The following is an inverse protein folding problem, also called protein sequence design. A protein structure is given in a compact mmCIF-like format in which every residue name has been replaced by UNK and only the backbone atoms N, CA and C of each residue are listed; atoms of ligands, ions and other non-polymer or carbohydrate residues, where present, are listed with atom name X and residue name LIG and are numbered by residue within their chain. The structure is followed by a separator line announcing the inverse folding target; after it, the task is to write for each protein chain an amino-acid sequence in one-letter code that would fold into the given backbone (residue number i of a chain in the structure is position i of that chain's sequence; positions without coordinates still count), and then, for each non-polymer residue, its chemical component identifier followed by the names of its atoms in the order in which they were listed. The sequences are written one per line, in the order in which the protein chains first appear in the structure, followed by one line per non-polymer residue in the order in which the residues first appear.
data_IF_388911234857
#
_entry.id   IF_388911234857
#
_cell.length_a   1.000
_cell.length_b   1.000
_cell.length_c   1.000
_cell.angle_alpha   90.00
_cell.angle_beta   90.00
_cell.angle_gamma   90.00
#
_symmetry.space_group_name_H-M   'P 1'
#
loop_
_entity.id
_entity.type
_entity.pdbx_description
1 polymer ?
#
# COMPACT_ATOMS: atom_id res chain seq x y z
N UNK A 1 12.49 -23.12 18.33
CA UNK A 1 12.16 -23.81 16.88
C UNK A 1 10.60 -23.24 16.66
N UNK A 2 10.73 -22.34 15.46
CA UNK A 2 9.11 -22.22 15.16
C UNK A 2 8.16 -23.10 14.80
N UNK A 3 7.03 -22.85 16.03
CA UNK A 3 6.23 -24.17 15.09
C UNK A 3 5.36 -24.30 13.39
N UNK A 4 5.32 -25.07 13.22
CA UNK A 4 5.04 -24.88 11.64
C UNK A 4 3.36 -24.21 11.85
N UNK A 5 2.94 -24.65 12.76
CA UNK A 5 1.22 -23.62 13.14
C UNK A 5 1.27 -21.95 13.13
N UNK A 6 2.99 -21.22 13.81
CA UNK A 6 3.19 -20.20 13.74
C UNK A 6 4.01 -19.81 12.43
N UNK A 7 4.36 -20.32 11.75
CA UNK A 7 4.93 -20.37 10.10
C UNK A 7 3.53 -19.79 9.57
N UNK A 8 2.87 -20.82 9.46
CA UNK A 8 1.39 -20.58 8.65
C UNK A 8 0.52 -19.27 8.87
N UNK A 9 0.25 -19.17 10.46
CA UNK A 9 -0.48 -18.16 10.77
C UNK A 9 0.62 -16.81 10.50
N UNK A 10 1.93 -16.42 10.72
CA UNK A 10 2.61 -14.89 10.04
C UNK A 10 2.51 -15.46 8.63
N UNK A 11 2.65 -16.01 7.70
CA UNK A 11 2.29 -16.52 6.50
C UNK A 11 0.82 -16.02 5.96
N UNK A 12 -0.37 -16.16 6.48
CA UNK A 12 -1.86 -16.12 6.20
C UNK A 12 -2.10 -14.33 6.33
N UNK A 13 -1.49 -14.14 7.87
CA UNK A 13 -1.52 -12.72 8.09
C UNK A 13 -0.76 -11.69 7.36
N UNK A 14 0.29 -12.01 6.40
CA UNK A 14 0.96 -11.04 5.51
C UNK A 14 -0.21 -11.58 4.32
N UNK A 15 -0.13 -12.91 3.92
CA UNK A 15 -1.41 -12.61 2.97
C UNK A 15 -3.08 -11.79 2.91
N UNK A 16 -3.17 -11.60 4.20
CA UNK A 16 -4.42 -11.06 4.12
C UNK A 16 -4.34 -9.59 4.28
N UNK A 17 -2.82 -8.82 5.12
CA UNK A 17 -2.64 -8.34 4.44
C UNK A 17 -2.17 -7.42 3.22
N UNK A 18 -1.59 -8.49 2.65
CA UNK A 18 -1.47 -7.75 1.22
C UNK A 18 -2.87 -7.69 0.40
N UNK A 19 -3.97 -8.69 0.91
CA UNK A 19 -5.29 -8.08 0.22
C UNK A 19 -5.55 -7.12 0.21
N UNK A 20 -5.81 -6.35 1.76
CA UNK A 20 -6.24 -5.41 2.00
C UNK A 20 -5.58 -4.41 1.35
N UNK A 21 -3.91 -4.26 1.25
CA UNK A 21 -3.45 -3.08 0.64
C UNK A 21 -3.69 -2.92 -1.08
N UNK A 22 -4.35 -4.11 -1.38
CA UNK A 22 -4.27 -4.01 -2.66
C UNK A 22 -5.85 -3.64 -3.34
N UNK A 23 -6.43 -4.04 -1.83
CA UNK A 23 -8.11 -3.42 -2.19
C UNK A 23 -7.98 -1.41 -2.18
N UNK A 24 -7.10 -1.29 -1.21
CA UNK A 24 -6.55 0.32 -1.29
C UNK A 24 -6.21 0.30 -2.28
N UNK A 25 -5.34 0.17 -2.57
CA UNK A 25 -4.52 0.40 -4.39
C UNK A 25 -5.55 0.48 -5.56
N UNK A 26 -6.40 -0.37 -5.59
CA UNK A 26 -7.93 -0.69 -6.40
C UNK A 26 -8.33 0.92 -6.18
N UNK A 27 -8.55 0.69 -4.77
CA UNK A 27 -9.91 1.92 -4.27
C UNK A 27 -9.05 3.34 -4.86
N UNK A 28 -7.44 3.99 -4.78
CA UNK A 28 -7.38 4.72 -5.31
C UNK A 28 -7.34 4.81 -6.50
N UNK A 29 -7.03 4.26 -7.05
CA UNK A 29 -6.92 4.04 -8.79
C UNK A 29 -7.62 3.89 -9.49
N UNK A 30 -8.86 3.48 -8.81
CA UNK A 30 -10.63 3.68 -9.54
C UNK A 30 -11.22 5.14 -9.18
N UNK A 31 -10.68 5.77 -7.59
CA UNK A 31 -11.28 6.90 -7.88
C UNK A 31 -10.21 8.26 -8.50
N UNK A 32 -9.23 7.92 -9.20
CA UNK A 32 -8.75 8.84 -10.12
C UNK A 32 -9.58 9.25 -11.30
N UNK A 33 -10.70 8.50 -11.72
CA UNK A 33 -11.45 8.34 -12.70
C UNK A 33 -12.78 9.45 -12.10
N UNK A 34 -12.74 9.90 -11.18
CA UNK A 34 -14.11 10.76 -10.77
C UNK A 34 -13.36 12.30 -10.80
N UNK A 35 -11.97 12.37 -11.28
CA UNK A 35 -11.21 13.82 -12.04
C UNK A 35 -12.00 14.03 -13.76
N UNK A 36 -12.19 12.93 -13.66
CA UNK A 36 -12.46 12.86 -15.72
C UNK A 36 -13.86 12.45 -15.58
N UNK A 37 -14.50 13.12 -14.81
CA UNK A 37 -16.12 12.79 -15.34
C UNK A 37 -16.54 13.79 -15.93
N UNK A 38 -17.67 13.40 -17.18
CA UNK A 38 -17.88 14.80 -18.07
C UNK A 38 -18.91 16.07 -17.17
N UNK A 39 -19.11 16.41 -15.99
CA UNK A 39 -19.47 17.41 -15.26
C UNK A 39 -18.71 17.69 -14.20
N UNK A 40 -17.50 18.35 -13.67
CA UNK A 40 -16.44 18.85 -12.87
C UNK A 40 -16.80 18.83 -11.36
N UNK A 41 -16.41 18.03 -10.66
CA UNK A 41 -16.66 17.78 -9.56
C UNK A 41 -16.33 19.45 -8.89
N UNK A 42 -17.22 19.57 -7.81
CA UNK A 42 -16.74 21.52 -7.08
C UNK A 42 -15.17 21.24 -6.71
N UNK A 43 -15.07 22.58 -6.82
CA UNK A 43 -13.08 22.78 -6.41
C UNK A 43 -13.23 22.05 -5.33
N UNK A 44 -13.21 22.14 -4.22
CA UNK A 44 -13.33 21.74 -2.51
C UNK A 44 -13.33 20.12 -2.67
N UNK A 45 -14.10 19.67 -3.69
CA UNK A 45 -14.42 17.89 -3.85
C UNK A 45 -12.80 17.86 -4.22
N UNK A 46 -12.77 18.31 -5.11
CA UNK A 46 -11.86 17.94 -6.03
C UNK A 46 -10.03 17.99 -5.23
N UNK A 47 -9.86 19.58 -4.08
CA UNK A 47 -8.93 19.12 -3.21
C UNK A 47 -9.06 18.51 -2.27
N UNK A 48 -10.09 18.10 -1.53
CA UNK A 48 -10.02 16.80 -0.75
C UNK A 48 -10.09 15.82 -1.35
N UNK A 49 -10.27 15.39 -2.49
CA UNK A 49 -10.40 13.92 -3.16
C UNK A 49 -8.79 13.64 -3.13
N UNK A 50 -8.01 14.79 -3.72
CA UNK A 50 -6.62 15.08 -3.96
C UNK A 50 -5.77 14.84 -2.87
N UNK A 51 -6.29 15.52 -1.82
CA UNK A 51 -5.18 15.11 -0.43
C UNK A 51 -5.91 13.80 0.28
N UNK A 52 -6.68 13.10 0.40
CA UNK A 52 -7.35 11.52 0.58
C UNK A 52 -6.13 10.73 -0.50
N UNK A 53 -6.21 11.10 -1.65
CA UNK A 53 -5.32 10.16 -2.16
C UNK A 53 -4.20 10.01 -2.44
N UNK A 54 -3.49 11.76 -2.35
CA UNK A 54 -2.21 11.68 -2.30
C UNK A 54 -2.10 11.01 -0.60
N UNK A 55 -2.41 11.11 0.72
CA UNK A 55 -2.34 10.80 1.82
C UNK A 55 -2.24 9.33 1.84
N UNK A 56 -3.13 8.44 1.09
CA UNK A 56 -3.55 6.95 1.31
C UNK A 56 -2.49 6.50 0.72
N UNK A 57 -2.02 7.22 -0.77
CA UNK A 57 -1.01 6.67 -1.52
C UNK A 57 0.10 6.44 -0.88
N UNK A 58 0.35 7.54 0.30
CA UNK A 58 2.08 7.77 0.85
C UNK A 58 1.86 6.08 2.13
N UNK A 59 0.87 6.22 2.84
CA UNK A 59 0.68 5.53 3.55
C UNK A 59 0.27 3.82 3.27
N UNK A 60 -0.17 3.47 2.04
CA UNK A 60 0.09 2.43 1.26
C UNK A 60 1.12 2.17 1.06
N UNK A 61 2.21 3.02 0.43
CA UNK A 61 3.17 2.47 0.12
C UNK A 61 4.56 2.38 1.18
N UNK A 62 4.29 2.95 2.34
CA UNK A 62 4.95 2.57 3.87
C UNK A 62 4.21 1.47 4.23
N UNK A 63 3.29 1.08 4.24
CA UNK A 63 2.67 -0.42 4.72
C UNK A 63 3.04 -1.43 4.14
N UNK A 64 3.30 -0.98 2.33
CA UNK A 64 3.91 -2.41 2.36
C UNK A 64 5.22 -2.39 2.24
N UNK A 65 5.87 -1.54 2.56
CA UNK A 65 7.32 -1.36 2.58
C UNK A 65 7.70 -2.01 4.01
N UNK A 66 7.11 -1.63 4.90
CA UNK A 66 7.11 -2.48 6.45
C UNK A 66 6.94 -4.28 6.35
N UNK A 67 5.84 -3.95 5.96
CA UNK A 67 4.97 -5.49 5.30
C UNK A 67 6.24 -6.46 4.68
N UNK A 68 6.74 -5.87 3.94
CA UNK A 68 8.32 -6.52 3.09
C UNK A 68 9.08 -6.90 3.72
N UNK A 69 9.62 -5.63 4.88
CA UNK A 69 10.69 -5.78 5.52
C UNK A 69 10.06 -6.56 7.18
N UNK A 70 9.47 -6.99 7.44
CA UNK A 70 8.84 -7.52 8.18
C UNK A 70 7.99 -8.99 7.73
N UNK A 71 8.46 -9.47 6.52
CA UNK A 71 8.11 -10.84 5.44
C UNK A 71 9.41 -11.09 5.87
N UNK A 72 10.88 -10.38 5.49
CA UNK A 72 12.24 -10.73 5.47
C UNK A 72 12.47 -11.03 6.81
N UNK A 73 11.97 -10.09 7.74
CA UNK A 73 12.35 -10.40 8.91
C UNK A 73 11.80 -11.88 9.76
N UNK A 74 10.71 -12.41 8.84
CA UNK A 74 10.21 -13.42 9.59
C UNK A 74 8.61 -13.10 11.09
N UNK A 75 8.36 -11.83 10.74
CA UNK A 75 7.90 -10.81 11.67
C UNK A 75 6.05 -11.35 11.42
N UNK A 76 5.71 -11.37 12.38
CA UNK A 76 3.85 -10.82 11.88
C UNK A 76 3.96 -9.32 10.95
N UNK A 77 2.74 -9.35 10.58
CA UNK A 77 2.89 -7.97 10.33
C UNK A 77 2.15 -7.23 10.75
N UNK A 78 2.74 -5.51 10.26
CA UNK A 78 2.77 -4.63 11.38
C UNK A 78 1.14 -3.70 10.57
N UNK A 79 -0.29 -3.45 10.92
CA UNK A 79 -1.05 -2.66 10.31
C UNK A 79 -0.90 -1.28 11.27
N UNK A 80 -0.22 -0.41 10.38
CA UNK A 80 0.41 0.96 10.30
C UNK A 80 -0.95 1.97 11.16
N UNK A 81 -1.86 1.70 10.60
CA UNK A 81 -2.77 2.57 11.04
C UNK A 81 -3.77 2.27 12.22
N UNK A 82 -3.36 1.58 12.85
CA UNK A 82 -3.46 1.27 14.02
C UNK A 82 -2.09 0.69 15.48
N UNK A 83 -0.75 1.06 14.46
CA UNK A 83 0.33 0.43 15.37
C UNK A 83 0.26 1.57 16.69
N UNK A 84 0.43 2.93 16.54
CA UNK A 84 0.90 3.57 17.65
C UNK A 84 -0.52 3.23 18.51
N UNK A 85 -1.63 3.10 18.22
CA UNK A 85 -2.88 2.85 19.38
C UNK A 85 -2.56 1.24 20.45
N UNK A 86 -1.53 0.90 19.70
CA UNK A 86 -1.74 -0.80 20.42
C UNK A 86 -0.65 -0.61 21.75
N UNK A 87 0.29 0.89 21.99
CA UNK A 87 1.04 0.93 22.99
C UNK A 87 0.92 2.30 23.80
N UNK A 88 1.27 2.00 24.92
CA UNK A 88 1.05 2.74 26.13
C UNK A 88 1.89 4.11 25.85
N UNK A 89 1.57 5.35 26.33
CA UNK A 89 2.58 5.93 26.56
C UNK A 89 4.06 5.76 27.52
N UNK A 90 3.54 4.93 28.13
CA UNK A 90 5.20 4.69 28.58
C UNK A 90 5.91 3.43 28.14
N UNK A 91 5.50 2.60 27.01
CA UNK A 91 6.16 1.90 25.76
C UNK A 91 6.83 2.01 25.33
N UNK A 92 8.43 1.45 24.88
CA UNK A 92 9.05 2.42 23.76
C UNK A 92 8.68 1.13 22.81
N UNK A 93 8.64 1.88 21.61
CA UNK A 93 7.97 1.30 20.52
C UNK A 93 9.01 0.30 19.91
N UNK A 94 8.63 -0.83 19.44
CA UNK A 94 9.35 -1.92 19.60
C UNK A 94 10.35 -1.96 17.80
N UNK A 95 9.46 -1.15 16.68
CA UNK A 95 10.36 -0.74 15.37
C UNK A 95 10.95 0.78 15.57
N UNK A 96 12.27 0.71 15.59
CA UNK A 96 12.97 1.91 15.26
C UNK A 96 12.60 2.56 14.44
N UNK A 97 12.26 2.12 13.37
CA UNK A 97 12.10 3.19 11.98
C UNK A 97 10.95 3.61 12.48
N UNK A 98 9.71 3.37 12.93
CA UNK A 98 8.58 3.55 13.56
C UNK A 98 8.56 4.43 14.76
N UNK A 99 9.85 4.98 15.32
CA UNK A 99 9.85 5.72 16.87
C UNK A 99 10.02 6.84 16.23
N UNK A 100 9.18 7.68 16.30
CA UNK A 100 9.00 9.17 16.29
C UNK A 100 9.80 10.05 16.69
N UNK A 101 10.83 9.37 17.65
CA UNK A 101 11.70 10.29 18.32
C UNK A 101 13.02 9.88 18.12
N UNK A 102 13.28 8.71 17.26
CA UNK A 102 14.44 8.42 16.54
C UNK A 102 14.71 8.54 15.31
N UNK A 103 13.37 8.23 14.63
CA UNK A 103 13.33 8.18 12.71
C UNK A 103 12.18 9.70 12.90
N UNK A 104 12.83 10.42 11.34
CA UNK A 104 12.19 11.46 10.71
C UNK A 104 10.57 10.18 10.15
N UNK A 105 11.26 9.22 9.72
CA UNK A 105 9.92 8.16 9.21
C UNK A 105 8.73 8.09 9.74
N UNK A 106 9.52 7.81 11.17
CA UNK A 106 8.14 7.64 12.49
C UNK A 106 7.48 9.05 12.52
N UNK A 107 7.82 9.78 12.59
CA UNK A 107 6.88 11.26 12.71
C UNK A 107 6.59 11.39 11.44
N UNK A 108 6.75 11.03 10.23
CA UNK A 108 6.26 11.13 8.75
C UNK A 108 4.62 10.30 9.07
N UNK A 109 5.07 8.42 9.30
CA UNK A 109 4.17 7.66 9.96
C UNK A 109 3.30 8.21 10.70
N UNK A 110 3.04 8.98 11.66
CA UNK A 110 2.55 9.10 12.69
C UNK A 110 1.96 10.41 12.20
N UNK A 111 2.08 11.46 11.66
CA UNK A 111 1.48 12.47 11.01
C UNK A 111 0.24 12.13 9.89
N UNK A 112 0.58 11.12 9.22
CA UNK A 112 -0.05 10.47 8.24
C UNK A 112 -1.42 9.86 9.12
N UNK A 113 -1.28 9.21 10.04
CA UNK A 113 -2.25 8.54 10.71
C UNK A 113 -3.12 8.99 11.52
N UNK A 114 -2.30 10.47 12.33
CA UNK A 114 -3.03 11.36 12.97
C UNK A 114 -4.29 11.92 11.96
N UNK A 115 -3.80 12.51 11.03
CA UNK A 115 -4.08 13.56 9.70
C UNK A 115 -5.34 12.70 8.94
N UNK A 116 -5.32 11.30 9.09
CA UNK A 116 -6.55 10.85 8.32
C UNK A 116 -6.15 9.71 8.09
N UNK A 117 -5.06 8.74 8.85
CA UNK A 117 -5.09 7.24 7.90
C UNK A 117 -6.11 6.20 8.66
N UNK A 118 -6.48 6.94 9.72
CA UNK A 118 -7.53 5.50 9.91
C UNK A 118 -8.76 5.61 9.83
N UNK A 119 -9.06 6.86 8.67
CA UNK A 119 -10.24 7.16 8.15
C UNK A 119 -9.92 6.93 6.38
N UNK A 120 -9.35 7.50 5.70
CA UNK A 120 -9.26 6.96 4.83
C UNK A 120 -8.61 5.81 4.49
N UNK A 121 -7.77 5.08 5.23
CA UNK A 121 -7.35 3.89 4.72
C UNK A 121 -8.50 2.82 4.89
N UNK A 122 -9.04 2.80 5.36
CA UNK A 122 -10.74 2.30 5.53
C UNK A 122 -11.07 2.11 4.88
N UNK A 123 -11.86 3.37 4.28
CA UNK A 123 -12.61 3.82 3.06
C UNK A 123 -12.37 3.45 1.88
N UNK A 124 -10.81 3.43 1.50
CA UNK A 124 -10.13 3.29 0.33
C UNK A 124 -10.32 1.18 0.30
N UNK A 125 -9.83 0.82 1.16
CA UNK A 125 -9.92 -0.68 1.62
C UNK A 125 -11.42 -0.86 0.99
N UNK A 126 -12.54 -0.32 1.95
CA UNK A 126 -13.82 -0.99 1.14
C UNK A 126 -14.52 -0.80 0.31
N UNK A 127 -13.67 0.59 -0.48
CA UNK A 127 -14.32 0.87 -1.49
C UNK A 127 -13.63 0.25 -2.59
N UNK A 128 -12.67 -0.06 -2.73
CA UNK A 128 -11.74 -1.28 -3.55
C UNK A 128 -12.25 -2.46 -3.52
N UNK A 129 -12.52 -2.97 -1.98
CA UNK A 129 -13.18 -4.53 -2.14
C UNK A 129 -14.33 -4.34 -2.70
N UNK A 130 -15.46 -3.44 -3.01
CA UNK A 130 -16.74 -3.21 -3.44
C UNK A 130 -16.17 -3.32 -5.22
N UNK A 131 -15.46 -2.72 -5.17
CA UNK A 131 -14.81 -2.54 -6.95
C UNK A 131 -13.91 -3.98 -7.33
N UNK A 132 -13.55 -4.68 -6.73
CA UNK A 132 -12.83 -5.98 -6.88
C UNK A 132 -14.05 -7.07 -6.87
N UNK A 133 -14.65 -6.89 -5.89
CA UNK A 133 -15.88 -8.04 -5.67
C UNK A 133 -16.99 -8.00 -7.46
N UNK A 134 -17.12 -6.24 -8.02
CA UNK A 134 -17.80 -6.15 -8.94
C UNK A 134 -17.07 -6.99 -10.26
N UNK A 135 -16.00 -6.51 -10.37
CA UNK A 135 -15.32 -7.01 -11.53
C UNK A 135 -14.90 -8.42 -11.87
N UNK A 136 -14.57 -9.16 -10.59
CA UNK A 136 -14.87 -10.51 -10.36
C UNK A 136 -15.92 -10.92 -11.00
N UNK A 137 -17.02 -10.20 -10.38
CA UNK A 137 -18.68 -11.08 -11.13
C UNK A 137 -18.45 -10.65 -12.38
N UNK A 138 -18.17 -9.80 -12.93
CA UNK A 138 -18.32 -9.55 -14.05
C UNK A 138 -17.26 -10.75 -15.19
N UNK A 139 -15.73 -10.90 -14.75
CA UNK A 139 -15.19 -11.58 -15.32
C UNK A 139 -15.95 -13.24 -15.22
N UNK A 140 -16.27 -13.75 -14.31
CA UNK A 140 -17.27 -14.98 -13.94
C UNK A 140 -18.11 -14.99 -15.06
N UNK A 141 -18.60 -13.79 -14.99
CA UNK A 141 -19.74 -13.74 -16.51
C UNK A 141 -19.32 -13.92 -17.54
N UNK A 142 -18.34 -13.20 -17.84
CA UNK A 142 -17.64 -13.02 -19.06
C UNK A 142 -16.31 -13.19 -18.90
N UNK A 143 -15.29 -14.56 -19.43
CA UNK A 143 -14.38 -14.56 -19.37
C UNK A 143 -13.26 -13.98 -20.39
N UNK A 144 -13.96 -13.22 -21.93
CA UNK A 144 -13.25 -12.40 -22.62
C UNK A 144 -12.10 -11.17 -21.86
N UNK A 145 -12.72 -10.98 -20.98
CA UNK A 145 -12.31 -9.82 -20.38
C UNK A 145 -11.03 -10.25 -19.42
N UNK A 146 -10.71 -11.49 -18.87
CA UNK A 146 -9.56 -12.02 -18.01
C UNK A 146 -8.45 -11.58 -19.75
N UNK A 147 -8.50 -12.39 -20.76
CA UNK A 147 -8.29 -12.17 -22.17
C UNK A 147 -7.55 -10.64 -22.48
N UNK A 148 -8.47 -9.77 -22.15
CA UNK A 148 -8.28 -8.31 -22.07
C UNK A 148 -7.58 -7.91 -21.18
N UNK A 149 -7.67 -8.03 -19.99
CA UNK A 149 -6.96 -7.77 -18.66
C UNK A 149 -5.24 -8.32 -19.20
N UNK A 150 -5.16 -9.35 -19.03
CA UNK A 150 -3.86 -9.84 -19.63
C UNK A 150 -3.01 -9.57 -21.13
N UNK A 151 -3.68 -9.02 -21.88
CA UNK A 151 -3.26 -8.29 -23.24
C UNK A 151 -2.95 -6.59 -22.64
N UNK A 152 -3.24 -6.05 -21.44
CA UNK A 152 -2.91 -5.25 -21.07
C UNK A 152 -1.86 -4.93 -20.14
N UNK A 153 -1.74 -6.02 -19.45
CA UNK A 153 -0.54 -6.95 -18.44
C UNK A 153 0.60 -6.71 -19.67
N UNK A 154 0.80 -7.63 -20.61
CA UNK A 154 1.55 -7.92 -21.68
C UNK A 154 2.22 -6.80 -21.87
N UNK A 155 1.56 -5.88 -22.01
CA UNK A 155 1.69 -4.73 -23.24
C UNK A 155 2.55 -3.52 -21.81
N UNK A 156 2.20 -3.59 -20.88
CA UNK A 156 2.45 -2.48 -20.11
C UNK A 156 3.52 -3.21 -18.55
N UNK A 157 3.63 -4.53 -18.29
CA UNK A 157 4.44 -5.20 -17.99
C UNK A 157 5.98 -5.50 -18.24
N UNK A 158 6.45 -5.43 -19.19
CA UNK A 158 7.80 -5.04 -19.93
C UNK A 158 8.34 -4.21 -19.72
N UNK A 159 7.69 -2.94 -20.45
CA UNK A 159 8.42 -1.52 -20.26
C UNK A 159 8.62 -0.85 -18.69
N UNK A 160 7.53 -1.49 -18.04
CA UNK A 160 7.79 -1.71 -16.42
C UNK A 160 9.02 -2.07 -15.99
N UNK A 161 8.77 -3.27 -15.74
CA UNK A 161 10.19 -3.79 -15.47
C UNK A 161 11.86 -3.48 -16.11
N UNK A 162 11.56 -2.61 -17.32
CA UNK A 162 12.92 -2.12 -17.74
C UNK A 162 12.96 -1.23 -17.31
N UNK A 163 12.04 0.09 -16.51
CA UNK A 163 12.20 0.98 -15.79
C UNK A 163 12.75 0.75 -14.28
N UNK A 164 12.35 -0.13 -13.89
CA UNK A 164 12.70 -0.80 -12.65
C UNK A 164 14.22 -1.32 -12.66
N UNK A 165 14.23 -2.34 -13.45
CA UNK A 165 15.62 -2.55 -14.09
C UNK A 165 16.75 -0.96 -14.08
N UNK A 166 16.37 -0.35 -15.16
CA UNK A 166 17.10 0.84 -15.03
C UNK A 166 17.41 1.73 -14.05
N UNK A 167 16.49 1.17 -12.90
CA UNK A 167 16.37 2.52 -11.78
C UNK A 167 17.14 1.32 -10.56
N UNK A 168 17.32 0.26 -10.24
CA UNK A 168 17.98 -0.56 -9.66
C UNK A 168 19.67 -0.27 -10.33
N UNK A 169 19.67 -0.45 -11.56
CA UNK A 169 21.13 -0.41 -12.37
C UNK A 169 21.63 1.30 -11.59
N UNK A 170 21.05 1.91 -11.56
CA UNK A 170 21.74 3.42 -11.31
C UNK A 170 21.84 3.60 -9.63
N UNK A 171 20.69 2.92 -8.63
CA UNK A 171 21.08 2.83 -7.64
C UNK A 171 22.05 2.12 -7.30
N UNK A 172 22.38 0.95 -7.65
CA UNK A 172 24.10 0.42 -7.53
C UNK A 172 25.06 1.22 -7.53
N UNK A 173 25.13 1.31 -8.72
CA UNK A 173 26.21 2.57 -9.30
C UNK A 173 26.10 4.03 -8.90
N UNK A 174 25.38 4.49 -7.91
CA UNK A 174 25.72 5.48 -7.42
C UNK A 174 26.08 5.25 -6.05
N UNK A 175 25.56 3.77 -5.16
CA UNK A 175 26.21 3.70 -4.00
C UNK A 175 27.56 3.36 -4.14
N UNK A 176 27.71 2.84 -5.45
CA UNK A 176 29.98 2.04 -5.53
C UNK A 176 30.39 3.31 -5.46
N UNK A 177 29.94 4.33 -6.79
CA UNK A 177 30.37 5.55 -6.78
C UNK A 177 30.42 6.29 -5.27
N UNK A 178 29.56 6.49 -4.38
CA UNK A 178 30.03 6.74 -3.56
C UNK A 178 31.02 6.27 -2.17
N UNK A 179 31.24 4.96 -1.94
CA UNK A 179 31.90 4.49 -1.33
C UNK A 179 33.35 4.22 -2.26
N UNK A 180 33.85 4.33 -3.75
CA UNK A 180 34.90 4.08 -4.05
C UNK A 180 35.39 5.83 -3.98
#
# INVERSE_FOLDING_TARGET
MVSRSQALKGFLSHVALLFVNFCVFVGIIESLDLFNLESPLPWLNVLLLGFMLVHTFILLSLQLAIQVLELIRMRMPTVLVTYYFQFSDQEAIPLWLLDPIRSRLGVLVLILIITGGIAFYPIFAVYGLLLVWGHLTTIALHPQEIVRYFGIFLNWAPPLFLVVFVVVILSVLAIEFRHA
#
